data_IF_144380951261
#
_entry.id   IF_144380951261
#
_cell.length_a   1.000
_cell.length_b   1.000
_cell.length_c   1.000
_cell.angle_alpha   90.00
_cell.angle_beta   90.00
_cell.angle_gamma   90.00
#
_symmetry.space_group_name_H-M   'P 1'
#
loop_
_entity.id
_entity.type
_entity.pdbx_description
1 polymer ?
#
# COMPACT_ATOMS: atom_id res chain seq x y z
N UNK A 1 -13.39 -15.58 52.60
CA UNK A 1 -11.60 -15.43 52.81
C UNK A 1 -11.39 -15.32 51.47
N UNK A 2 -10.36 -13.69 50.85
CA UNK A 2 -10.41 -12.73 51.82
C UNK A 2 -9.78 -11.70 50.65
N UNK A 3 -9.97 -10.25 51.24
CA UNK A 3 -9.59 -9.86 51.85
C UNK A 3 -8.17 -9.13 51.14
N UNK A 4 -8.27 -7.96 50.55
CA UNK A 4 -6.98 -7.31 50.83
C UNK A 4 -5.68 -7.39 49.82
N UNK A 5 -5.77 -6.67 48.86
CA UNK A 5 -4.74 -4.96 48.94
C UNK A 5 -4.50 -4.42 48.52
N UNK A 6 -4.39 -2.70 48.38
CA UNK A 6 -4.36 -1.65 48.17
C UNK A 6 -2.93 -1.37 48.60
N UNK A 7 -2.74 -0.08 47.19
CA UNK A 7 -1.96 0.82 47.46
C UNK A 7 -0.18 0.59 47.12
N UNK A 8 0.02 1.93 46.23
CA UNK A 8 1.39 2.60 46.05
C UNK A 8 2.40 2.40 45.05
N UNK A 9 2.58 2.94 44.05
CA UNK A 9 3.71 3.54 43.66
C UNK A 9 3.94 4.33 42.84
N UNK A 10 3.64 5.61 42.93
CA UNK A 10 4.17 6.51 42.79
C UNK A 10 5.71 6.69 41.95
N UNK A 11 5.97 7.32 40.92
CA UNK A 11 6.91 8.34 40.29
C UNK A 11 7.14 7.75 38.74
N UNK A 12 6.83 8.12 37.88
CA UNK A 12 7.37 8.49 36.93
C UNK A 12 6.57 9.54 36.06
N UNK A 13 7.59 11.21 35.88
CA UNK A 13 7.41 12.09 35.65
C UNK A 13 6.93 12.08 33.70
N UNK A 14 6.23 12.47 32.93
CA UNK A 14 6.21 11.76 31.78
C UNK A 14 6.93 13.77 31.10
N UNK A 15 7.68 13.44 29.90
CA UNK A 15 8.89 14.44 29.32
C UNK A 15 7.65 14.84 28.00
N UNK A 16 7.22 15.85 27.68
CA UNK A 16 6.77 16.47 26.63
C UNK A 16 7.50 15.93 25.22
N UNK A 17 6.91 14.96 23.72
CA UNK A 17 6.91 14.54 22.58
C UNK A 17 5.73 14.65 22.26
N UNK A 18 4.64 16.14 21.91
CA UNK A 18 3.58 15.60 21.38
C UNK A 18 3.99 15.91 20.03
N UNK A 19 3.54 14.43 18.87
CA UNK A 19 3.45 14.50 17.84
C UNK A 19 1.92 13.96 18.00
N UNK A 20 1.00 14.82 17.96
CA UNK A 20 -0.21 14.63 17.51
C UNK A 20 -0.88 14.37 15.92
N UNK A 21 -0.25 13.09 15.91
CA UNK A 21 -0.92 12.47 14.47
C UNK A 21 -2.14 12.98 14.22
N UNK A 22 -2.64 13.85 13.25
CA UNK A 22 -4.29 14.66 12.98
C UNK A 22 -4.46 13.30 12.22
N UNK A 23 -5.97 13.15 12.46
CA UNK A 23 -6.89 12.49 11.51
C UNK A 23 -7.64 13.07 10.96
N UNK A 24 -7.74 13.28 9.95
CA UNK A 24 -8.90 14.00 9.10
C UNK A 24 -9.89 13.06 8.70
N UNK A 25 -11.08 13.38 9.81
CA UNK A 25 -12.48 12.94 9.19
C UNK A 25 -13.04 13.59 8.95
N UNK A 26 -13.12 13.63 7.15
CA UNK A 26 -14.00 14.84 6.48
C UNK A 26 -15.70 14.84 6.95
N UNK A 27 -16.17 16.05 7.14
CA UNK A 27 -17.71 16.19 8.27
C UNK A 27 -18.85 15.64 7.05
N UNK A 28 -19.37 14.52 7.28
CA UNK A 28 -20.23 14.36 5.99
C UNK A 28 -21.31 15.15 6.54
N UNK A 29 -21.69 16.32 6.06
CA UNK A 29 -22.72 17.22 5.94
C UNK A 29 -23.50 17.03 5.08
N UNK A 30 -24.77 16.61 4.44
CA UNK A 30 -25.69 16.66 3.69
C UNK A 30 -27.06 15.75 4.44
N UNK A 31 -28.27 16.15 4.81
CA UNK A 31 -29.29 15.14 4.83
C UNK A 31 -29.76 14.29 3.97
N UNK A 32 -29.68 13.39 3.56
CA UNK A 32 -30.88 12.61 2.35
C UNK A 32 -31.96 13.30 2.58
N UNK A 33 -32.64 13.86 1.42
CA UNK A 33 -33.96 14.35 1.32
C UNK A 33 -34.96 13.25 0.80
N UNK A 34 -35.89 12.53 1.09
CA UNK A 34 -36.55 10.73 0.48
C UNK A 34 -37.58 11.13 -0.35
N UNK A 35 -37.48 11.58 -1.20
CA UNK A 35 -38.50 11.70 -2.60
C UNK A 35 -38.65 10.60 -3.55
N UNK A 36 -39.46 9.44 -3.20
CA UNK A 36 -39.91 8.49 -4.27
C UNK A 36 -40.49 8.72 -5.57
N UNK A 37 -40.00 7.50 -6.28
CA UNK A 37 -39.79 7.81 -7.68
C UNK A 37 -41.08 8.01 -8.25
N UNK A 38 -41.37 8.40 -9.48
CA UNK A 38 -42.81 8.53 -10.28
C UNK A 38 -42.51 7.20 -11.32
N UNK A 39 -43.57 6.52 -11.29
CA UNK A 39 -43.45 5.45 -12.15
C UNK A 39 -43.35 5.45 -13.77
N UNK A 40 -42.64 4.23 -14.39
CA UNK A 40 -42.34 3.88 -15.73
C UNK A 40 -43.62 4.78 -16.41
N UNK A 41 -43.00 5.02 -18.42
CA UNK A 41 -43.66 5.19 -19.08
C UNK A 41 -42.75 4.51 -20.34
N UNK A 42 -42.85 3.68 -21.06
CA UNK A 42 -41.76 3.30 -22.24
C UNK A 42 -42.25 4.52 -23.67
N UNK A 43 -40.56 4.49 -24.14
CA UNK A 43 -40.55 4.58 -25.66
C UNK A 43 -39.59 4.55 -26.20
N UNK A 44 -39.63 3.54 -27.03
CA UNK A 44 -38.31 3.52 -28.41
C UNK A 44 -38.11 4.35 -28.83
N UNK A 45 -36.51 4.89 -29.10
CA UNK A 45 -36.62 5.06 -30.87
C UNK A 45 -34.50 4.97 -30.80
N UNK A 46 -34.46 4.42 -31.81
CA UNK A 46 -33.02 4.07 -32.32
C UNK A 46 -32.69 5.22 -32.77
N UNK A 47 -31.37 5.81 -32.95
CA UNK A 47 -30.61 6.79 -34.28
C UNK A 47 -29.19 6.95 -33.78
N UNK A 48 -28.70 6.20 -34.75
CA UNK A 48 -27.46 5.86 -35.31
C UNK A 48 -26.83 7.37 -35.75
N UNK A 49 -25.57 7.91 -35.73
CA UNK A 49 -24.61 8.81 -36.51
C UNK A 49 -23.19 8.34 -36.42
N UNK A 50 -22.49 7.96 -37.22
CA UNK A 50 -20.91 8.15 -37.35
C UNK A 50 -20.49 9.64 -37.34
N UNK A 51 -19.57 9.92 -37.65
CA UNK A 51 -18.27 11.17 -38.10
C UNK A 51 -17.87 11.72 -37.11
N UNK A 52 -16.20 11.87 -37.18
CA UNK A 52 -14.95 11.52 -38.43
C UNK A 52 -13.71 12.18 -37.78
N UNK A 53 -13.27 11.08 -37.94
CA UNK A 53 -11.44 11.99 -37.55
C UNK A 53 -10.73 12.64 -38.63
N UNK A 54 -9.87 13.81 -38.04
CA UNK A 54 -9.02 14.57 -38.85
C UNK A 54 -8.08 14.89 -37.59
N UNK A 55 -6.43 13.94 -38.10
CA UNK A 55 -5.66 14.00 -37.39
C UNK A 55 -4.91 15.16 -37.98
N UNK A 56 -3.45 15.48 -36.80
CA UNK A 56 -2.32 16.78 -37.38
C UNK A 56 -1.21 15.93 -36.42
N UNK A 57 -0.33 16.30 -37.88
CA UNK A 57 0.76 15.79 -37.52
C UNK A 57 2.10 16.66 -36.96
N UNK A 58 3.11 16.62 -36.30
CA UNK A 58 3.99 17.73 -35.27
C UNK A 58 5.14 18.59 -36.67
N UNK A 59 5.27 19.76 -36.19
CA UNK A 59 6.11 20.53 -36.43
C UNK A 59 7.54 20.40 -35.34
N UNK A 60 8.31 19.57 -35.85
CA UNK A 60 10.06 19.80 -35.03
C UNK A 60 10.42 21.01 -35.69
N UNK A 61 11.06 22.07 -34.35
CA UNK A 61 11.88 22.75 -34.74
C UNK A 61 13.14 22.57 -33.62
N UNK A 62 14.44 22.82 -33.09
CA UNK A 62 15.58 23.26 -32.97
C UNK A 62 16.67 24.13 -33.15
N UNK A 63 16.98 24.91 -32.55
CA UNK A 63 18.28 25.04 -32.40
C UNK A 63 18.91 25.17 -31.60
N UNK A 64 20.33 25.29 -31.31
CA UNK A 64 21.47 25.07 -30.30
C UNK A 64 21.63 26.57 -29.44
N UNK A 65 22.23 26.51 -28.60
CA UNK A 65 23.34 27.64 -27.18
C UNK A 65 24.43 28.35 -27.84
N UNK A 66 24.00 29.47 -27.61
CA UNK A 66 25.48 29.81 -26.61
C UNK A 66 25.24 30.11 -24.84
N UNK A 67 26.28 30.50 -24.07
CA UNK A 67 28.05 30.33 -24.51
C UNK A 67 28.16 30.53 -23.07
N UNK A 68 29.39 30.08 -22.89
CA UNK A 68 30.08 30.57 -21.30
C UNK A 68 30.24 31.84 -21.34
N UNK A 69 29.90 32.28 -19.48
CA UNK A 69 31.22 33.46 -19.08
C UNK A 69 31.85 33.05 -18.26
N UNK A 70 32.95 33.91 -18.22
CA UNK A 70 34.33 33.53 -17.53
C UNK A 70 33.87 35.23 -16.56
N UNK A 71 34.62 34.52 -14.65
CA UNK A 71 34.82 35.63 -14.24
C UNK A 71 35.53 37.06 -14.50
N UNK A 72 35.37 37.69 -13.38
CA UNK A 72 35.92 38.95 -12.69
C UNK A 72 36.14 39.36 -11.37
N UNK A 73 37.32 38.69 -10.81
CA UNK A 73 37.56 39.13 -9.28
C UNK A 73 37.76 41.04 -9.52
N UNK A 74 37.12 41.57 -8.15
CA UNK A 74 37.82 42.78 -8.13
C UNK A 74 37.54 42.85 -6.14
N UNK A 75 38.84 43.08 -6.08
CA UNK A 75 39.37 43.35 -4.25
C UNK A 75 39.27 44.27 -4.12
N UNK A 76 39.49 44.46 -2.53
CA UNK A 76 39.46 45.92 -1.59
C UNK A 76 38.41 45.77 -0.45
N UNK A 77 38.35 46.21 0.46
CA UNK A 77 39.54 46.63 1.39
C UNK A 77 39.49 45.58 2.42
N UNK A 78 40.67 46.00 3.03
CA UNK A 78 40.73 45.33 5.47
C UNK A 78 40.28 46.49 5.74
N UNK A 79 39.56 46.80 6.86
CA UNK A 79 39.25 47.33 8.03
C UNK A 79 38.54 46.92 8.85
N UNK A 80 39.37 46.36 9.88
CA UNK A 80 38.85 45.72 11.30
C UNK A 80 38.57 46.97 11.92
N UNK A 81 36.98 46.74 13.04
CA UNK A 81 37.17 47.21 14.60
C UNK A 81 36.77 46.07 15.17
N UNK A 82 37.26 46.12 16.27
CA UNK A 82 36.90 46.10 17.75
C UNK A 82 36.14 44.09 18.29
N UNK A 83 36.38 43.21 18.92
CA UNK A 83 35.52 42.40 19.50
C UNK A 83 34.87 43.31 20.84
N UNK A 84 33.25 42.18 20.64
CA UNK A 84 32.64 42.74 21.79
C UNK A 84 31.65 42.05 21.84
N UNK A 85 32.08 41.03 23.24
CA UNK A 85 31.39 39.45 23.69
C UNK A 85 30.06 39.71 23.52
N UNK A 86 29.30 38.78 23.07
CA UNK A 86 27.81 37.87 23.62
C UNK A 86 27.16 37.44 22.80
N UNK A 87 28.01 36.34 22.07
CA UNK A 87 27.07 35.77 21.33
C UNK A 87 26.56 34.19 22.33
N UNK A 88 25.39 34.28 22.55
CA UNK A 88 24.66 33.47 23.47
C UNK A 88 24.12 32.49 22.64
N UNK A 89 24.96 30.99 23.48
CA UNK A 89 24.61 29.77 22.90
C UNK A 89 23.67 29.24 22.66
N UNK A 90 22.32 29.73 22.64
CA UNK A 90 21.03 29.67 22.08
C UNK A 90 20.88 29.64 20.68
N UNK A 91 22.07 30.78 20.10
CA UNK A 91 21.76 31.17 18.84
C UNK A 91 22.25 30.13 17.69
N UNK A 92 22.94 29.59 17.96
CA UNK A 92 24.30 28.67 17.08
C UNK A 92 23.05 26.70 17.36
N UNK A 93 22.80 26.98 18.27
CA UNK A 93 21.68 25.92 18.88
C UNK A 93 20.54 25.60 18.25
N UNK A 94 19.56 27.60 17.76
CA UNK A 94 18.74 27.52 17.05
C UNK A 94 18.63 27.40 15.72
N UNK A 95 20.13 27.87 15.32
CA UNK A 95 20.76 27.35 13.37
C UNK A 95 20.98 26.27 13.77
N UNK A 96 21.35 25.70 14.00
CA UNK A 96 21.93 23.73 14.45
C UNK A 96 20.45 22.90 14.49
N UNK A 97 19.19 23.93 15.01
CA UNK A 97 17.65 22.73 14.83
C UNK A 97 16.94 23.51 13.83
N UNK A 98 17.33 24.67 13.31
CA UNK A 98 16.55 25.28 12.02
C UNK A 98 17.46 24.59 11.02
N UNK A 99 19.01 24.10 10.93
CA UNK A 99 19.65 23.03 9.71
C UNK A 99 19.08 21.74 9.79
N UNK A 100 18.52 21.47 10.93
CA UNK A 100 17.97 19.91 11.22
C UNK A 100 16.66 19.47 10.86
N UNK A 101 15.68 20.85 10.50
CA UNK A 101 14.24 21.33 10.34
C UNK A 101 14.14 21.67 8.71
N UNK A 102 14.57 21.38 7.81
CA UNK A 102 14.56 22.00 6.49
C UNK A 102 15.63 21.30 5.77
N UNK A 103 15.19 19.91 5.26
CA UNK A 103 15.50 18.87 4.23
C UNK A 103 13.80 19.54 3.61
N UNK A 104 13.83 20.25 2.52
CA UNK A 104 12.51 20.54 2.26
C UNK A 104 12.11 19.49 0.88
N UNK A 105 12.18 18.37 1.78
CA UNK A 105 11.45 16.95 1.30
C UNK A 105 10.77 17.05 -0.02
N UNK A 106 10.75 16.99 -1.30
CA UNK A 106 10.63 17.52 -2.55
C UNK A 106 8.65 16.58 -2.22
N UNK A 107 7.85 17.15 -1.96
CA UNK A 107 6.33 16.87 -2.21
C UNK A 107 5.94 16.21 -3.45
N UNK A 108 5.48 14.94 -4.25
CA UNK A 108 5.07 14.48 -4.97
C UNK A 108 3.70 14.66 -5.35
N UNK A 109 3.77 14.61 -6.66
CA UNK A 109 2.30 14.68 -7.06
C UNK A 109 2.00 12.84 -7.28
N UNK A 110 0.76 12.98 -7.28
CA UNK A 110 0.31 10.87 -8.04
C UNK A 110 1.03 10.71 -9.35
N UNK A 111 1.06 11.32 -10.44
CA UNK A 111 1.94 11.22 -11.55
C UNK A 111 3.61 11.07 -11.30
N UNK A 112 4.11 11.86 -10.25
CA UNK A 112 5.50 11.69 -9.96
C UNK A 112 5.83 10.70 -9.35
N UNK A 113 4.96 9.65 -8.83
CA UNK A 113 5.65 8.71 -8.11
C UNK A 113 6.57 7.50 -8.62
N UNK A 114 7.49 7.36 -8.18
CA UNK A 114 8.68 6.26 -8.38
C UNK A 114 8.33 5.08 -8.04
N UNK A 115 7.74 4.62 -9.21
CA UNK A 115 7.53 3.24 -9.90
C UNK A 115 8.39 2.01 -10.09
N UNK A 116 8.63 0.79 -8.63
CA UNK A 116 9.81 -0.02 -9.26
C UNK A 116 8.93 -1.55 -9.83
N UNK A 117 7.96 -1.65 -9.17
CA UNK A 117 6.91 -3.21 -9.63
C UNK A 117 8.00 -4.06 -9.63
N UNK A 118 8.84 -4.64 -8.57
CA UNK A 118 9.97 -5.74 -8.56
C UNK A 118 8.73 -7.04 -8.47
N UNK A 119 7.70 -7.33 -7.58
CA UNK A 119 6.51 -8.43 -7.33
C UNK A 119 6.58 -8.96 -8.59
N UNK A 120 5.68 -8.18 -9.74
CA UNK A 120 5.05 -8.49 -10.99
C UNK A 120 7.06 -8.47 -12.11
N UNK A 121 7.28 -7.99 -12.02
CA UNK A 121 8.88 -8.06 -12.63
C UNK A 121 9.82 -9.07 -12.20
N UNK A 122 9.66 -9.79 -11.31
CA UNK A 122 10.66 -11.11 -10.56
C UNK A 122 10.05 -12.51 -10.10
N UNK A 123 8.42 -12.60 -10.13
CA UNK A 123 7.93 -13.36 -10.06
C UNK A 123 7.07 -13.98 -10.86
N UNK A 124 7.00 -15.14 -11.17
CA UNK A 124 5.98 -15.84 -11.89
C UNK A 124 4.41 -15.29 -12.17
N UNK A 125 4.03 -14.90 -13.17
CA UNK A 125 2.47 -14.13 -13.52
C UNK A 125 2.21 -14.80 -13.97
N UNK A 126 0.43 -14.99 -13.96
CA UNK A 126 -0.81 -15.67 -14.73
C UNK A 126 -0.42 -15.19 -15.92
N UNK A 127 -0.74 -16.32 -16.87
CA UNK A 127 -0.64 -15.44 -18.53
C UNK A 127 -1.70 -14.92 -18.92
N UNK A 128 -3.30 -15.09 -18.02
CA UNK A 128 -4.56 -14.65 -17.88
C UNK A 128 -4.52 -13.33 -17.05
N UNK A 129 -5.48 -12.83 -17.62
CA UNK A 129 -5.60 -11.19 -17.30
C UNK A 129 -7.36 -10.75 -16.73
N UNK A 130 -8.04 -11.91 -17.00
CA UNK A 130 -9.53 -11.87 -16.75
C UNK A 130 -10.09 -11.99 -15.51
N UNK A 131 -10.90 -11.56 -14.70
CA UNK A 131 -11.45 -11.12 -13.35
C UNK A 131 -12.47 -12.77 -13.11
N UNK A 132 -12.33 -13.79 -13.76
CA UNK A 132 -13.45 -14.90 -13.81
C UNK A 132 -12.70 -15.70 -12.64
N UNK A 133 -13.71 -15.99 -11.45
CA UNK A 133 -12.95 -16.57 -10.46
C UNK A 133 -12.47 -18.45 -10.90
N UNK A 134 -11.48 -19.01 -10.10
CA UNK A 134 -11.12 -20.30 -11.04
C UNK A 134 -9.15 -20.33 -10.25
N UNK A 135 -8.70 -21.65 -10.01
CA UNK A 135 -7.77 -21.90 -9.62
C UNK A 135 -6.55 -21.47 -10.68
N UNK A 136 -5.54 -20.68 -10.17
CA UNK A 136 -4.40 -20.25 -10.72
C UNK A 136 -3.60 -20.91 -10.19
N UNK A 137 -2.80 -21.97 -11.17
CA UNK A 137 -1.23 -22.36 -11.05
C UNK A 137 -0.19 -21.71 -11.44
N UNK A 138 0.75 -22.18 -10.90
CA UNK A 138 2.26 -21.99 -11.44
C UNK A 138 2.29 -20.52 -11.46
N UNK A 139 1.55 -20.00 -10.70
CA UNK A 139 1.30 -18.17 -10.39
C UNK A 139 1.66 -17.77 -9.45
N UNK A 140 2.48 -16.56 -8.93
CA UNK A 140 2.60 -15.92 -7.55
C UNK A 140 1.32 -14.35 -7.58
N UNK A 141 0.82 -14.09 -8.98
CA UNK A 141 -0.24 -13.44 -9.27
C UNK A 141 -0.80 -13.30 -10.31
N UNK A 142 -2.19 -12.65 -10.68
CA UNK A 142 -2.80 -12.13 -11.48
C UNK A 142 -2.66 -10.30 -11.63
N UNK A 143 -2.79 -9.97 -13.22
CA UNK A 143 -2.76 -9.25 -13.71
C UNK A 143 -4.08 -8.56 -13.73
N UNK A 144 -4.81 -7.82 -12.66
CA UNK A 144 -6.17 -7.56 -12.71
C UNK A 144 -6.23 -6.34 -12.69
N UNK A 145 -7.39 -5.57 -13.16
CA UNK A 145 -7.66 -3.74 -13.01
C UNK A 145 -8.58 -3.92 -11.94
N UNK A 146 -9.17 -2.85 -10.71
CA UNK A 146 -9.96 -2.75 -10.28
C UNK A 146 -11.54 -2.70 -11.26
N UNK A 147 -12.25 -3.17 -10.66
CA UNK A 147 -13.66 -3.70 -10.95
C UNK A 147 -15.16 -3.37 -10.30
N UNK A 148 -14.89 -2.82 -9.19
CA UNK A 148 -15.84 -2.52 -8.45
C UNK A 148 -16.61 -1.12 -9.15
N UNK A 149 -17.89 -0.91 -8.81
CA UNK A 149 -18.79 -0.13 -9.78
C UNK A 149 -19.15 0.55 -8.19
N UNK A 150 -18.87 2.25 -9.09
CA UNK A 150 -18.83 3.39 -8.02
C UNK A 150 -20.04 4.75 -8.45
N UNK A 151 -20.41 5.34 -7.54
CA UNK A 151 -21.59 6.59 -7.96
C UNK A 151 -20.89 7.59 -7.23
N UNK A 152 -20.37 8.56 -7.74
CA UNK A 152 -19.79 9.90 -7.12
C UNK A 152 -19.37 9.33 -5.78
N UNK A 153 -17.82 8.63 -5.79
CA UNK A 153 -17.17 8.32 -4.94
C UNK A 153 -16.62 9.60 -4.05
N UNK A 154 -16.22 9.47 -2.83
CA UNK A 154 -16.21 10.27 -2.01
C UNK A 154 -14.80 9.89 -0.69
N UNK A 155 -13.79 10.80 -1.07
CA UNK A 155 -12.91 10.86 0.18
C UNK A 155 -12.99 11.03 1.44
N UNK A 156 -13.37 10.13 2.64
CA UNK A 156 -13.79 10.05 3.74
C UNK A 156 -13.03 10.07 4.73
N UNK A 157 -11.31 9.61 4.26
CA UNK A 157 -10.39 10.13 5.76
C UNK A 157 -9.32 9.65 4.70
N UNK A 158 -8.01 10.28 5.11
CA UNK A 158 -6.52 10.08 4.89
C UNK A 158 -5.53 9.91 5.72
N UNK A 159 -4.36 9.64 5.74
CA UNK A 159 -2.76 9.37 6.92
C UNK A 159 -2.21 10.46 6.20
N UNK A 160 -2.06 11.10 7.01
CA UNK A 160 -1.00 12.36 7.10
C UNK A 160 0.64 11.59 7.23
N UNK A 161 0.59 10.75 8.03
CA UNK A 161 1.67 10.01 8.68
C UNK A 161 2.39 8.93 7.07
N UNK A 162 1.08 8.77 6.49
CA UNK A 162 1.00 7.65 5.35
C UNK A 162 1.71 8.12 4.45
N UNK A 163 0.93 9.95 3.78
CA UNK A 163 1.42 10.43 2.76
C UNK A 163 2.70 10.90 2.85
N UNK A 164 2.92 11.58 4.24
CA UNK A 164 4.68 12.05 4.48
C UNK A 164 5.54 10.50 4.44
N UNK A 165 4.99 9.53 4.35
CA UNK A 165 5.67 7.92 4.29
C UNK A 165 6.38 8.11 2.57
N UNK A 166 5.04 7.97 1.77
CA UNK A 166 5.49 8.12 0.37
C UNK A 166 5.46 9.20 -0.06
N UNK A 167 5.87 10.53 1.20
CA UNK A 167 6.25 12.43 0.52
C UNK A 167 5.39 12.61 -0.97
N UNK A 168 4.01 12.13 -0.71
CA UNK A 168 2.92 12.96 -1.31
C UNK A 168 2.48 13.83 -0.48
N UNK A 169 2.31 15.16 -1.82
CA UNK A 169 2.04 16.34 -1.51
C UNK A 169 0.58 16.46 -0.75
N UNK A 170 0.53 16.59 0.74
CA UNK A 170 -1.21 16.82 1.12
C UNK A 170 -2.16 17.95 0.07
N UNK A 171 -2.03 18.26 -0.47
CA UNK A 171 -3.09 18.40 -1.49
C UNK A 171 -3.84 17.86 -2.82
N UNK A 172 -2.81 16.44 -2.69
CA UNK A 172 -3.34 15.75 -3.83
C UNK A 172 -4.93 15.46 -3.34
N UNK A 173 -5.28 15.13 -1.79
CA UNK A 173 -6.19 14.40 -1.01
C UNK A 173 -7.55 15.61 -1.46
N UNK A 174 -6.91 16.76 -2.29
CA UNK A 174 -7.91 17.45 -2.47
C UNK A 174 -8.39 18.12 -3.74
N UNK A 175 -8.02 17.39 -4.41
CA UNK A 175 -8.45 17.18 -5.94
C UNK A 175 -9.51 16.22 -6.03
N UNK A 176 -10.46 16.78 -7.16
CA UNK A 176 -11.86 16.03 -7.50
C UNK A 176 -11.40 14.87 -8.42
N UNK A 177 -10.47 14.56 -8.50
CA UNK A 177 -9.87 13.11 -9.24
C UNK A 177 -9.31 11.82 -8.23
N UNK A 178 -8.87 12.20 -7.19
CA UNK A 178 -8.85 11.68 -6.23
C UNK A 178 -9.36 10.67 -5.76
N UNK A 179 -10.76 10.52 -5.57
CA UNK A 179 -11.71 9.76 -4.74
C UNK A 179 -12.18 8.24 -6.31
N UNK A 180 -12.24 8.65 -7.40
CA UNK A 180 -11.87 8.20 -8.56
C UNK A 180 -11.06 7.24 -8.51
N UNK A 181 -9.86 8.04 -8.38
CA UNK A 181 -8.29 7.33 -8.61
C UNK A 181 -8.56 5.75 -7.80
N UNK A 182 -8.51 6.35 -6.00
CA UNK A 182 -8.81 5.92 -5.24
C UNK A 182 -9.24 4.75 -5.02
N UNK A 183 -10.83 4.93 -5.83
CA UNK A 183 -11.77 4.08 -5.70
C UNK A 183 -11.67 2.88 -6.99
N UNK A 184 -10.65 3.03 -7.56
CA UNK A 184 -10.46 2.30 -8.69
C UNK A 184 -11.12 2.45 -9.98
N UNK A 185 -12.08 4.04 -10.26
CA UNK A 185 -12.67 4.19 -11.08
C UNK A 185 -12.13 4.69 -12.63
N UNK A 186 -10.67 5.40 -12.05
CA UNK A 186 -9.88 6.01 -12.67
C UNK A 186 -8.38 5.33 -12.52
N UNK A 187 -7.59 4.91 -13.43
CA UNK A 187 -6.19 4.41 -13.17
C UNK A 187 -5.49 5.56 -12.72
N UNK A 188 -4.56 5.16 -11.82
CA UNK A 188 -3.14 5.58 -11.21
C UNK A 188 -2.16 4.83 -12.24
N UNK A 189 -1.95 6.59 -12.63
CA UNK A 189 -0.72 6.49 -13.69
C UNK A 189 0.51 5.72 -13.23
N UNK A 190 1.06 4.98 -14.43
CA UNK A 190 2.31 4.19 -13.76
C UNK A 190 1.91 3.19 -12.75
N UNK A 191 1.03 2.88 -12.77
CA UNK A 191 0.32 1.78 -11.49
C UNK A 191 0.67 0.42 -12.25
N UNK A 192 0.81 -0.73 -11.85
CA UNK A 192 0.63 -1.62 -12.49
C UNK A 192 -0.50 -2.85 -11.97
N UNK A 193 -1.76 -2.96 -11.92
CA UNK A 193 -2.74 -3.75 -11.05
C UNK A 193 -2.65 -4.82 -11.18
N UNK A 194 -2.91 -6.17 -10.24
CA UNK A 194 -1.70 -6.76 -9.85
C UNK A 194 -3.27 -7.71 -8.45
N UNK A 195 -3.77 -9.18 -8.76
CA UNK A 195 -3.65 -9.59 -7.40
C UNK A 195 -2.89 -11.24 -6.81
N UNK A 196 -2.57 -11.25 -6.01
CA UNK A 196 -1.71 -11.80 -4.99
C UNK A 196 -2.14 -13.19 -5.18
N UNK A 197 -1.61 -14.56 -5.39
CA UNK A 197 -2.65 -16.08 -5.48
C UNK A 197 -1.73 -16.58 -4.02
N UNK A 198 -2.22 -16.99 -3.02
CA UNK A 198 -1.83 -17.46 -1.68
C UNK A 198 -2.75 -18.87 -1.60
N UNK A 199 -2.80 -19.57 -0.82
CA UNK A 199 -3.17 -20.47 -0.05
C UNK A 199 -3.49 -20.35 1.23
N UNK A 200 -3.92 -21.41 2.25
CA UNK A 200 -3.53 -21.40 3.43
C UNK A 200 -4.27 -22.72 4.39
N UNK A 201 -4.42 -22.15 5.69
CA UNK A 201 -5.02 -23.21 6.75
C UNK A 201 -6.10 -22.20 7.29
N UNK A 202 -7.29 -22.18 7.19
CA UNK A 202 -8.71 -21.81 8.18
C UNK A 202 -9.22 -22.71 9.02
N UNK A 203 -8.86 -22.21 10.20
CA UNK A 203 -9.11 -22.86 11.34
C UNK A 203 -8.15 -23.97 11.81
N UNK A 204 -7.34 -24.05 11.65
CA UNK A 204 -6.26 -25.40 11.36
C UNK A 204 -6.51 -26.22 10.23
N UNK A 205 -7.73 -26.08 9.10
CA UNK A 205 -7.39 -26.83 7.85
C UNK A 205 -7.07 -26.27 6.74
N UNK A 206 -6.69 -27.25 5.81
CA UNK A 206 -6.17 -26.48 4.73
C UNK A 206 -7.23 -26.13 3.73
N UNK A 207 -7.24 -24.61 3.25
CA UNK A 207 -8.10 -24.26 2.65
C UNK A 207 -8.33 -24.25 1.25
N UNK A 208 -6.87 -24.83 0.46
CA UNK A 208 -6.68 -25.00 -0.57
C UNK A 208 -6.20 -23.30 -1.40
N UNK A 209 -6.87 -23.41 -2.16
CA UNK A 209 -6.19 -21.79 -3.04
C UNK A 209 -7.20 -20.93 -2.32
N UNK A 210 -6.83 -19.78 -1.94
CA UNK A 210 -7.35 -18.43 -1.53
C UNK A 210 -6.72 -17.17 -2.52
N UNK A 211 -5.98 -16.30 -1.99
CA UNK A 211 -5.84 -15.34 -2.80
C UNK A 211 -6.43 -14.15 -2.83
N UNK A 212 -6.41 -12.63 -3.23
CA UNK A 212 -6.95 -11.33 -3.04
C UNK A 212 -7.75 -11.72 -3.73
N UNK A 213 -8.74 -12.14 -2.97
CA UNK A 213 -10.19 -12.31 -3.51
C UNK A 213 -10.91 -10.98 -3.54
N UNK A 214 -10.37 -9.92 -2.78
CA UNK A 214 -11.39 -8.54 -2.69
C UNK A 214 -10.21 -7.18 -2.35
N UNK A 215 -8.89 -7.76 -3.10
CA UNK A 215 -7.94 -6.63 -3.08
C UNK A 215 -7.32 -6.68 -4.64
N UNK A 216 -6.37 -6.05 -4.84
CA UNK A 216 -6.13 -5.38 -5.89
C UNK A 216 -5.16 -4.53 -5.36
N UNK A 217 -3.60 -4.69 -5.67
CA UNK A 217 -2.52 -4.21 -5.51
C UNK A 217 -2.28 -3.35 -6.62
N UNK A 218 -2.26 -1.75 -6.62
CA UNK A 218 -2.06 -0.73 -8.08
C UNK A 218 -0.62 -1.18 -8.27
N UNK A 219 0.70 -0.99 -7.33
CA UNK A 219 1.71 -1.54 -7.62
C UNK A 219 2.60 -1.13 -6.44
N UNK A 220 3.88 -1.05 -6.84
CA UNK A 220 5.22 -0.89 -5.58
C UNK A 220 5.44 0.40 -6.45
N UNK A 221 6.11 1.37 -5.18
CA UNK A 221 6.61 2.71 -5.11
C UNK A 221 8.12 2.62 -3.89
N UNK A 222 8.85 3.47 -4.73
CA UNK A 222 10.00 3.63 -3.86
C UNK A 222 9.87 5.12 -3.10
N UNK A 223 9.84 5.03 -1.82
CA UNK A 223 9.82 6.69 -1.04
C UNK A 223 11.27 6.96 -0.98
N UNK A 224 11.51 8.59 -0.94
CA UNK A 224 12.82 8.85 -1.10
C UNK A 224 13.84 8.55 0.16
N UNK A 225 13.53 7.44 1.09
CA UNK A 225 14.55 6.76 1.44
C UNK A 225 14.93 5.27 0.39
N UNK A 226 14.73 5.26 -0.06
CA UNK A 226 14.59 3.47 -1.27
C UNK A 226 14.03 2.44 -0.54
N UNK A 227 12.99 2.99 0.22
CA UNK A 227 11.97 2.09 0.70
C UNK A 227 10.81 1.57 -0.40
N UNK A 228 10.38 0.13 -0.26
CA UNK A 228 9.65 -0.08 -0.98
C UNK A 228 8.13 0.07 -0.51
N UNK A 229 7.09 0.35 -0.86
CA UNK A 229 5.99 0.27 -0.66
C UNK A 229 4.90 -0.38 -1.31
N UNK A 230 4.07 -1.27 -1.41
CA UNK A 230 2.74 -1.64 -2.10
C UNK A 230 1.42 -0.80 -1.75
N UNK A 231 0.94 -0.41 -2.87
CA UNK A 231 -0.55 0.32 -2.52
C UNK A 231 -1.52 -0.78 -2.89
N UNK A 232 -1.95 -1.02 -2.43
CA UNK A 232 -3.23 -2.03 -2.20
C UNK A 232 -4.67 -1.53 -1.88
N UNK A 233 -5.78 -1.45 -2.86
CA UNK A 233 -7.37 -1.83 -2.81
C UNK A 233 -8.12 -2.54 -2.34
N UNK A 234 -8.17 -2.20 -1.21
CA UNK A 234 -9.19 -3.75 -0.70
C UNK A 234 -10.91 -3.32 -0.82
N UNK A 235 -11.61 -4.30 -1.75
CA UNK A 235 -13.05 -3.58 -1.85
C UNK A 235 -13.31 -3.13 -3.43
N UNK A 236 -11.81 -2.97 -4.12
CA UNK A 236 -12.07 -2.72 -5.49
C UNK A 236 -11.94 -3.64 -6.74
N UNK A 237 -13.04 -5.01 -6.38
CA UNK A 237 -13.85 -6.04 -7.02
C UNK A 237 -13.24 -6.89 -6.76
N UNK A 238 -13.83 -7.66 -8.24
CA UNK A 238 -13.76 -8.97 -8.29
C UNK A 238 -12.43 -9.41 -8.69
N UNK A 239 -11.68 -10.74 -8.90
CA UNK A 239 -10.41 -11.11 -8.83
C UNK A 239 -10.52 -12.89 -9.28
N UNK A 240 -9.36 -13.18 -9.99
CA UNK A 240 -10.00 -14.82 -10.05
C UNK A 240 -9.88 -15.00 -8.59
N UNK A 241 -9.32 -15.15 -7.56
CA UNK A 241 -9.33 -15.41 -6.47
C UNK A 241 -10.71 -15.01 -5.73
N UNK A 242 -11.66 -14.40 -5.97
CA UNK A 242 -12.82 -14.15 -4.94
C UNK A 242 -13.50 -15.20 -5.11
N UNK A 243 -13.55 -16.45 -5.13
CA UNK A 243 -14.24 -17.78 -5.24
C UNK A 243 -16.25 -17.43 -5.24
N UNK A 244 -16.73 -17.37 -4.37
CA UNK A 244 -18.03 -17.24 -4.81
C UNK A 244 -18.45 -15.78 -4.01
N UNK A 245 -17.33 -14.83 -3.65
CA UNK A 245 -17.50 -13.76 -3.10
C UNK A 245 -18.05 -12.28 -3.75
N UNK A 246 -18.18 -11.37 -3.80
CA UNK A 246 -18.38 -10.13 -4.49
C UNK A 246 -17.46 -9.43 -5.06
N UNK A 247 -16.31 -9.57 -4.19
CA UNK A 247 -15.46 -8.48 -4.29
C UNK A 247 -14.78 -7.20 -3.72
N UNK A 248 -16.09 -6.91 -2.89
CA UNK A 248 -16.43 -5.82 -1.99
C UNK A 248 -16.32 -5.45 -0.48
N UNK A 249 -16.05 -4.34 -0.18
CA UNK A 249 -16.36 -3.86 1.17
C UNK A 249 -17.40 -3.27 1.45
N UNK A 250 -17.42 -2.76 2.65
CA UNK A 250 -18.44 -1.85 3.09
C UNK A 250 -17.79 -1.33 4.16
N UNK A 251 -18.64 0.14 4.83
CA UNK A 251 -17.53 1.46 5.27
C UNK A 251 -17.50 1.18 6.52
N UNK A 252 -17.92 0.21 7.34
CA UNK A 252 -18.15 -0.53 8.07
C UNK A 252 -16.93 -0.72 8.95
N UNK A 253 -16.43 -1.91 7.86
CA UNK A 253 -14.98 -2.75 8.09
C UNK A 253 -14.06 -1.64 7.66
N UNK A 254 -14.22 -1.10 6.98
CA UNK A 254 -13.02 -0.21 6.52
C UNK A 254 -12.56 0.84 7.32
N UNK A 255 -13.76 1.34 8.02
CA UNK A 255 -13.43 2.44 8.73
C UNK A 255 -12.33 1.59 9.77
N UNK A 256 -12.76 0.79 10.56
CA UNK A 256 -12.19 -0.03 11.58
C UNK A 256 -11.15 -1.03 11.20
N UNK A 257 -10.54 -1.16 10.20
CA UNK A 257 -9.12 -1.37 9.29
C UNK A 257 -8.38 -0.13 9.33
N UNK A 258 -8.65 1.04 8.51
CA UNK A 258 -8.35 2.14 8.94
C UNK A 258 -8.26 2.33 9.68
N UNK A 259 -9.10 2.67 10.70
CA UNK A 259 -8.64 3.44 12.28
C UNK A 259 -7.64 2.17 13.00
N UNK A 260 -7.57 1.46 13.34
CA UNK A 260 -6.64 0.48 13.78
C UNK A 260 -5.09 0.30 13.40
N UNK A 261 -5.14 0.56 11.84
CA UNK A 261 -4.06 0.23 11.19
C UNK A 261 -3.33 1.28 11.42
N UNK A 262 -3.49 2.37 11.84
CA UNK A 262 -2.86 3.70 11.83
C UNK A 262 -2.69 4.23 13.48
N UNK A 263 -3.74 3.70 14.51
CA UNK A 263 -4.07 3.44 15.78
C UNK A 263 -2.19 2.32 15.97
N UNK A 264 -2.50 1.07 15.67
CA UNK A 264 -1.47 0.29 16.06
C UNK A 264 0.09 0.93 15.15
N UNK A 265 0.28 1.45 14.32
CA UNK A 265 1.32 1.89 14.24
C UNK A 265 2.06 3.70 15.18
N UNK A 266 0.79 4.28 15.06
CA UNK A 266 1.06 5.33 16.63
C UNK A 266 1.45 4.57 17.77
N UNK A 267 1.01 3.32 17.96
CA UNK A 267 1.39 2.79 19.37
C UNK A 267 3.01 1.75 19.37
N UNK A 268 3.38 1.93 18.14
CA UNK A 268 5.09 1.50 17.78
C UNK A 268 4.83 -0.40 17.30
N UNK A 269 2.92 -0.38 17.02
CA UNK A 269 3.47 -1.94 16.90
C UNK A 269 3.58 -2.31 14.70
N UNK A 270 4.20 -2.97 14.81
CA UNK A 270 3.93 -3.38 13.37
C UNK A 270 2.91 -3.43 12.65
N UNK A 271 2.79 -2.99 11.92
CA UNK A 271 1.38 -3.43 11.04
C UNK A 271 1.57 -2.68 9.81
N UNK A 272 0.38 -3.56 9.25
CA UNK A 272 0.03 -2.51 7.58
C UNK A 272 -0.85 -1.31 7.96
N UNK A 273 -0.01 -0.36 7.25
CA UNK A 273 -0.72 1.37 7.08
C UNK A 273 -2.02 1.22 6.03
N UNK A 274 -2.51 2.34 6.54
CA UNK A 274 -3.97 2.82 5.54
C UNK A 274 -3.74 4.25 5.19
N UNK A 275 -3.56 4.62 3.71
CA UNK A 275 -3.30 5.72 2.89
C UNK A 275 -4.45 6.50 3.23
N UNK A 276 -5.59 6.10 2.60
CA UNK A 276 -6.78 6.99 2.53
C UNK A 276 -8.54 5.51 2.68
N UNK A 277 -9.39 5.96 2.64
CA UNK A 277 -10.65 5.43 2.76
C UNK A 277 -11.57 6.26 2.06
N UNK A 278 -11.85 5.63 0.98
CA UNK A 278 -12.91 6.35 0.18
C UNK A 278 -14.67 5.53 0.19
N UNK A 279 -15.75 6.02 -0.32
CA UNK A 279 -17.30 5.79 -0.43
C UNK A 279 -17.00 5.44 -1.75
N UNK A 280 -17.78 4.70 -2.09
CA UNK A 280 -18.30 4.43 -3.51
C UNK A 280 -19.12 4.66 -3.90
N UNK A 281 -19.78 5.25 -3.00
CA UNK A 281 -21.46 5.50 -3.06
C UNK A 281 -22.54 4.72 -3.50
N UNK A 282 -22.08 3.58 -3.81
CA UNK A 282 -22.40 2.09 -4.08
C UNK A 282 -23.05 1.52 -2.49
N UNK A 283 -24.04 0.49 -2.53
CA UNK A 283 -24.40 -0.27 -1.34
C UNK A 283 -23.56 -1.46 -2.14
N UNK A 284 -23.40 -2.15 -0.78
CA UNK A 284 -23.39 -4.05 -0.95
C UNK A 284 -23.78 -4.61 0.27
N UNK A 285 -24.61 -5.28 -0.28
CA UNK A 285 -25.61 -6.24 0.43
C UNK A 285 -24.46 -7.46 1.97
N UNK A 286 -25.07 -6.82 3.34
CA UNK A 286 -24.33 -8.26 3.91
C UNK A 286 -25.53 -8.36 5.40
N UNK A 287 -24.99 -9.83 5.55
CA UNK A 287 -25.45 -10.33 6.56
C UNK A 287 -24.50 -10.33 7.69
N UNK A 288 -24.17 -9.31 8.78
CA UNK A 288 -23.41 -8.57 9.68
C UNK A 288 -23.24 -9.94 10.70
N UNK A 289 -24.66 -10.04 10.87
CA UNK A 289 -24.65 -11.24 12.40
C UNK A 289 -24.66 -12.69 11.61
N UNK A 290 -24.42 -12.89 10.27
CA UNK A 290 -24.81 -14.85 9.88
C UNK A 290 -26.03 -15.55 9.99
N UNK A 291 -27.12 -14.30 10.90
CA UNK A 291 -28.49 -14.96 11.02
C UNK A 291 -29.29 -15.19 10.10
N UNK A 292 -29.09 -14.80 8.69
CA UNK A 292 -30.10 -15.32 7.32
C UNK A 292 -31.10 -13.30 7.06
N UNK A 293 -30.43 -12.58 7.64
CA UNK A 293 -30.92 -11.23 6.92
C UNK A 293 -30.06 -10.31 6.90
N UNK A 294 -30.07 -10.43 5.31
CA UNK A 294 -28.51 -9.35 4.89
C UNK A 294 -29.36 -8.16 4.83
N UNK A 295 -28.86 -7.17 5.06
CA UNK A 295 -28.78 -5.17 4.64
C UNK A 295 -28.04 -4.67 4.01
N UNK A 296 -28.14 -4.04 3.18
CA UNK A 296 -27.42 -2.77 2.46
C UNK A 296 -26.82 -2.22 3.40
N UNK A 297 -25.37 -2.40 3.23
CA UNK A 297 -24.29 -0.84 3.92
C UNK A 297 -23.59 -0.19 2.61
N UNK A 298 -23.50 1.39 3.43
CA UNK A 298 -22.81 1.46 1.71
C UNK A 298 -21.30 1.12 1.87
N UNK A 299 -21.02 1.15 0.24
CA UNK A 299 -19.40 0.26 -0.11
C UNK A 299 -18.33 1.36 0.63
N UNK A 300 -17.32 0.85 0.47
CA UNK A 300 -15.76 1.49 0.38
C UNK A 300 -14.85 0.85 0.03
N UNK A 301 -13.92 1.77 -0.08
CA UNK A 301 -12.62 1.40 -0.55
C UNK A 301 -11.84 1.67 0.33
N UNK A 302 -10.65 0.77 0.88
CA UNK A 302 -9.27 1.44 2.05
C UNK A 302 -8.33 1.12 0.86
N UNK A 303 -7.20 2.25 0.59
CA UNK A 303 -5.94 2.19 0.51
C UNK A 303 -4.86 1.40 1.38
N UNK A 304 -4.67 0.05 1.53
CA UNK A 304 -3.52 -0.15 2.32
C UNK A 304 -2.50 -0.04 1.44
N UNK A 305 -1.36 0.16 2.79
CA UNK A 305 0.35 0.69 1.95
C UNK A 305 0.88 -0.86 3.44
N UNK A 306 2.24 -1.41 3.00
CA UNK A 306 2.81 -2.09 3.18
C UNK A 306 4.24 -2.53 2.65
N UNK A 307 5.34 -2.87 3.58
CA UNK A 307 6.33 -2.81 2.87
C UNK A 307 6.08 -4.20 1.52
N UNK A 308 5.56 -4.92 2.00
CA UNK A 308 5.11 -6.78 1.40
C UNK A 308 3.67 -6.95 2.04
N UNK A 309 2.77 -7.11 0.98
CA UNK A 309 1.87 -8.50 1.32
C UNK A 309 1.96 -9.79 1.35
N UNK A 310 2.51 -10.39 1.26
CA UNK A 310 3.52 -11.88 1.52
C UNK A 310 2.89 -12.20 2.67
N UNK A 311 2.41 -13.82 2.43
CA UNK A 311 2.21 -14.48 3.78
C UNK A 311 2.75 -15.59 4.00
N UNK A 312 2.56 -16.31 4.88
CA UNK A 312 2.86 -17.78 4.61
C UNK A 312 2.20 -18.71 3.68
N UNK A 313 0.95 -18.42 3.55
CA UNK A 313 -0.03 -18.57 2.24
C UNK A 313 0.43 -18.74 1.00
N UNK A 314 1.18 -17.58 0.96
CA UNK A 314 1.92 -17.50 -0.36
C UNK A 314 3.19 -18.65 -0.33
N UNK A 315 3.52 -19.06 0.57
CA UNK A 315 4.77 -20.45 -0.15
C UNK A 315 3.58 -21.48 0.25
N UNK A 316 2.97 -21.49 1.16
CA UNK A 316 2.12 -22.97 1.17
C UNK A 316 1.47 -23.49 0.04
N UNK A 317 0.88 -22.34 -0.42
CA UNK A 317 0.53 -22.44 -2.20
C UNK A 317 1.06 -23.65 -3.14
N UNK A 318 2.32 -23.04 -3.28
CA UNK A 318 2.88 -23.37 -4.10
C UNK A 318 3.86 -24.82 -3.75
N UNK A 319 3.84 -25.33 -2.38
CA UNK A 319 4.41 -26.00 -1.52
C UNK A 319 2.99 -27.68 -1.52
N UNK A 320 2.12 -26.90 -1.80
CA UNK A 320 0.88 -28.02 -1.82
C UNK A 320 0.75 -28.36 -2.67
N UNK A 321 1.30 -28.12 -3.95
CA UNK A 321 1.41 -28.26 -5.15
C UNK A 321 2.64 -29.35 -5.84
N UNK A 322 3.44 -29.80 -5.04
CA UNK A 322 4.27 -30.99 -5.47
C UNK A 322 4.99 -30.17 -6.00
N UNK A 323 6.29 -31.13 -6.67
CA UNK A 323 7.40 -30.97 -7.44
C UNK A 323 7.44 -29.90 -8.25
N UNK A 324 6.16 -29.34 -9.21
CA UNK A 324 6.18 -28.81 -10.14
C UNK A 324 6.10 -27.35 -9.46
N UNK A 325 5.86 -26.87 -9.08
CA UNK A 325 6.15 -25.42 -7.97
C UNK A 325 6.94 -25.39 -6.91
N UNK A 326 7.40 -26.51 -6.54
CA UNK A 326 8.93 -26.24 -5.74
C UNK A 326 9.75 -25.16 -5.91
N UNK A 327 10.04 -25.12 -7.18
CA UNK A 327 10.71 -23.77 -7.91
C UNK A 327 9.90 -22.56 -7.59
N UNK A 328 9.11 -22.49 -7.94
CA UNK A 328 8.09 -20.90 -7.26
C UNK A 328 8.59 -21.17 -6.04
N UNK A 329 8.64 -21.92 -4.78
CA UNK A 329 8.85 -21.62 -3.57
C UNK A 329 10.38 -21.08 -3.19
N UNK A 330 11.22 -21.61 -4.04
CA UNK A 330 12.66 -21.04 -3.88
C UNK A 330 12.65 -19.46 -4.38
N UNK A 331 12.39 -18.99 -5.56
CA UNK A 331 12.19 -18.06 -6.26
C UNK A 331 11.26 -16.88 -5.52
N UNK A 332 10.03 -17.65 -4.39
CA UNK A 332 9.71 -16.91 -3.65
C UNK A 332 10.17 -15.91 -2.56
N UNK A 333 10.56 -17.13 -2.02
CA UNK A 333 11.79 -16.66 -1.09
C UNK A 333 13.45 -16.40 -1.10
N UNK A 334 13.52 -16.83 -2.54
CA UNK A 334 15.04 -15.61 -2.66
C UNK A 334 14.86 -13.96 -3.44
N UNK A 335 13.22 -14.27 -3.37
CA UNK A 335 12.75 -12.49 -3.64
C UNK A 335 12.66 -11.87 -2.28
N UNK A 336 12.01 -12.69 -1.25
CA UNK A 336 11.84 -12.07 0.23
C UNK A 336 13.27 -12.00 0.95
N UNK A 337 13.77 -12.23 0.63
CA UNK A 337 15.53 -12.51 1.54
C UNK A 337 15.76 -11.02 0.67
N UNK A 338 16.00 -11.08 -0.87
CA UNK A 338 16.89 -9.81 -1.79
C UNK A 338 15.90 -9.19 -0.95
N UNK A 339 14.95 -8.98 -0.89
CA UNK A 339 13.90 -6.99 -0.98
C UNK A 339 13.66 -6.86 0.18
N UNK A 340 13.50 -7.65 1.36
CA UNK A 340 12.79 -7.49 2.55
C UNK A 340 14.31 -8.13 3.80
N UNK A 341 14.71 -8.66 3.68
CA UNK A 341 15.74 -9.40 4.44
C UNK A 341 17.37 -9.28 3.82
N UNK A 342 18.17 -8.46 3.07
CA UNK A 342 19.08 -8.14 2.32
C UNK A 342 20.42 -8.25 3.82
N UNK A 343 20.29 -8.33 4.55
CA UNK A 343 21.02 -8.89 5.69
C UNK A 343 21.60 -10.04 5.17
N UNK A 344 21.14 -11.40 5.15
CA UNK A 344 20.81 -12.16 5.07
C UNK A 344 21.50 -12.62 3.96
N UNK A 345 21.38 -12.09 3.20
CA UNK A 345 22.19 -12.18 1.41
C UNK A 345 23.60 -12.22 1.85
N UNK A 346 24.33 -11.03 2.60
CA UNK A 346 25.71 -10.98 3.28
C UNK A 346 26.22 -11.95 3.92
N UNK A 347 25.32 -12.99 4.64
CA UNK A 347 25.86 -13.84 5.72
C UNK A 347 26.44 -14.76 4.62
N UNK A 348 27.69 -15.19 5.22
CA UNK A 348 28.42 -16.56 4.71
C UNK A 348 27.87 -17.40 4.65
N UNK A 349 28.22 -18.05 4.33
CA UNK A 349 27.83 -19.58 4.26
C UNK A 349 27.84 -20.33 5.66
N UNK A 350 27.28 -20.55 6.82
CA UNK A 350 28.28 -20.77 8.30
C UNK A 350 28.49 -22.60 8.04
N UNK A 351 29.59 -22.80 7.74
CA UNK A 351 29.59 -24.21 8.01
C UNK A 351 29.01 -25.14 9.38
N UNK A 352 28.57 -24.14 9.91
CA UNK A 352 28.65 -24.50 12.00
C UNK A 352 26.87 -25.30 11.56
N UNK A 353 26.25 -24.93 11.10
CA UNK A 353 25.05 -25.67 11.00
C UNK A 353 24.34 -27.05 9.84
N UNK A 354 25.34 -28.15 9.41
CA UNK A 354 25.21 -29.05 9.60
C UNK A 354 23.88 -30.25 10.34
N UNK A 355 22.91 -30.19 10.80
CA UNK A 355 21.58 -31.05 11.19
C UNK A 355 21.99 -32.29 10.24
N UNK A 356 23.20 -33.18 10.64
CA UNK A 356 23.15 -34.34 9.65
C UNK A 356 21.51 -35.21 10.14
N UNK A 357 20.67 -35.26 9.07
CA UNK A 357 19.30 -35.81 9.20
C UNK A 357 19.97 -37.31 8.50
N UNK A 358 20.05 -38.47 9.80
CA UNK A 358 20.20 -40.18 9.12
C UNK A 358 19.58 -40.11 8.49
N UNK A 359 19.90 -41.17 6.99
CA UNK A 359 19.63 -41.54 6.02
C UNK A 359 17.75 -41.77 6.53
N UNK A 360 17.35 -41.31 5.20
CA UNK A 360 15.87 -41.83 4.71
C UNK A 360 15.56 -40.74 3.13
N UNK A 361 15.54 -41.40 2.19
CA UNK A 361 15.91 -40.72 1.00
C UNK A 361 14.14 -40.66 0.69
N UNK A 362 13.78 -39.03 0.93
CA UNK A 362 13.16 -38.19 0.54
C UNK A 362 13.41 -37.07 0.38
N UNK A 363 12.91 -36.04 -0.75
CA UNK A 363 13.43 -34.76 -1.41
C UNK A 363 13.04 -33.72 -0.46
N UNK A 364 13.09 -33.73 0.85
CA UNK A 364 13.35 -32.75 1.74
C UNK A 364 14.01 -30.98 0.95
N UNK A 365 13.07 -30.25 0.60
CA UNK A 365 13.63 -28.90 0.48
C UNK A 365 14.61 -28.59 1.51
N UNK A 366 15.99 -28.82 1.62
CA UNK A 366 16.55 -28.59 2.86
C UNK A 366 16.37 -26.51 3.34
N UNK A 367 15.38 -26.42 4.19
CA UNK A 367 15.52 -25.09 4.72
C UNK A 367 16.59 -24.90 6.13
N UNK A 368 17.17 -25.61 6.24
CA UNK A 368 18.05 -25.20 7.35
C UNK A 368 19.36 -24.77 6.62
N UNK A 369 20.08 -24.49 5.34
CA UNK A 369 20.34 -23.60 4.71
C UNK A 369 19.99 -22.23 5.45
N UNK A 370 20.86 -21.24 6.18
CA UNK A 370 20.99 -20.28 6.84
C UNK A 370 19.78 -19.30 6.32
N UNK A 371 18.94 -19.34 5.04
CA UNK A 371 18.35 -18.50 4.47
C UNK A 371 16.57 -18.98 5.02
N UNK A 372 15.96 -20.11 5.29
CA UNK A 372 15.06 -20.61 6.11
C UNK A 372 14.91 -19.75 7.42
N UNK A 373 15.70 -19.82 8.08
CA UNK A 373 15.99 -19.54 9.67
C UNK A 373 15.35 -17.77 9.73
N UNK A 374 15.74 -17.11 9.18
CA UNK A 374 15.66 -15.97 9.22
C UNK A 374 14.09 -15.35 8.66
N UNK A 375 13.43 -16.23 8.14
CA UNK A 375 12.11 -16.07 7.83
C UNK A 375 11.16 -16.14 8.95
N UNK A 376 11.45 -16.86 9.83
CA UNK A 376 10.43 -17.00 11.20
C UNK A 376 10.91 -15.94 12.16
N UNK A 377 11.80 -15.46 12.42
CA UNK A 377 12.17 -13.77 13.29
C UNK A 377 11.62 -12.66 12.75
N UNK A 378 10.19 -12.64 13.24
CA UNK A 378 9.96 -11.08 13.54
C UNK A 378 9.14 -11.08 14.51
#
# INVERSE_FOLDING_TARGET
MLSQLSASLSHYSPSPLSSITALYLRPLLTPFSSKPPPSLLSSTSKSLRKFRFYPSSPHKSQPRPPSLVSNSYRGLSMDSPSMNTDLSVDSVADDLKKQSLGEDRVKLNLEDLNWDHSFVRDLPGDPRTDKMPREVLHACYTKVSPSAEVENPQLVAWSDSVAELLCLDPNEFKRPDFPLIFSGASPLVGGMPYAQCYGGHQFGMWAGQLGDGRAITLGEILNSKSERWDLQLKGAGKTPYSRFADGLAVLRSSIREFLCSEAMHSLGIPTTRALCLVMTGKYVTRDMFYDGNPKDEPGAIVCRVAQSFLRFGSYQIHASRGKEDLDIVRTLADYTIRHHFPRIENTSKSESLSFNTSEEDSSVVDLTSNKGWALVQR
#
